data_IF_295302752891
#
_entry.id   IF_295302752891
#
_cell.length_a   1.000
_cell.length_b   1.000
_cell.length_c   1.000
_cell.angle_alpha   90.00
_cell.angle_beta   90.00
_cell.angle_gamma   90.00
#
_symmetry.space_group_name_H-M   'P 1'
#
loop_
_entity.id
_entity.type
_entity.pdbx_description
1 polymer ?
#
# COMPACT_ATOMS: atom_id res chain seq x y z
N UNK A 1 -45.99 -13.21 11.60
CA UNK A 1 -45.10 -12.75 9.80
C UNK A 1 -45.12 -14.45 9.49
N UNK A 2 -46.05 -14.23 7.84
CA UNK A 2 -46.33 -16.15 7.60
C UNK A 2 -44.35 -16.77 7.13
N UNK A 3 -44.38 -18.22 6.95
CA UNK A 3 -43.25 -18.50 7.24
C UNK A 3 -42.92 -17.98 5.48
N UNK A 4 -44.36 -18.03 4.40
CA UNK A 4 -43.95 -17.70 3.14
C UNK A 4 -43.13 -16.58 2.53
N UNK A 5 -43.27 -15.48 3.51
CA UNK A 5 -42.91 -14.41 3.66
C UNK A 5 -41.91 -14.39 4.13
N UNK A 6 -41.34 -14.82 5.02
CA UNK A 6 -39.32 -15.19 6.20
C UNK A 6 -39.24 -15.90 4.61
N UNK A 7 -39.18 -16.48 3.98
CA UNK A 7 -38.46 -17.39 2.78
C UNK A 7 -38.03 -16.23 1.96
N UNK A 8 -39.43 -16.18 1.37
CA UNK A 8 -38.94 -14.57 0.38
C UNK A 8 -37.91 -13.44 0.99
N UNK A 9 -37.83 -13.17 2.39
CA UNK A 9 -36.78 -12.26 2.60
C UNK A 9 -35.51 -12.35 2.59
N UNK A 10 -35.98 -13.86 3.22
CA UNK A 10 -34.16 -14.59 3.02
C UNK A 10 -33.78 -15.01 1.85
N UNK A 11 -34.44 -15.52 0.72
CA UNK A 11 -33.89 -15.78 -0.21
C UNK A 11 -33.65 -13.90 -1.31
N UNK A 12 -34.32 -13.40 -0.88
CA UNK A 12 -33.90 -11.68 -1.71
C UNK A 12 -32.75 -11.30 -0.73
N UNK A 13 -32.20 -11.78 0.31
CA UNK A 13 -31.11 -11.32 1.00
C UNK A 13 -29.67 -11.87 0.65
N UNK A 14 -29.70 -13.46 0.12
CA UNK A 14 -29.06 -14.46 -0.17
C UNK A 14 -28.32 -13.57 -1.51
N UNK A 15 -29.73 -13.61 -2.72
CA UNK A 15 -29.06 -12.59 -3.48
C UNK A 15 -28.30 -10.88 -3.69
N UNK A 16 -29.00 -10.56 -2.60
CA UNK A 16 -28.44 -9.13 -2.23
C UNK A 16 -26.64 -9.37 -1.68
N UNK A 17 -26.67 -10.45 -1.23
CA UNK A 17 -25.63 -10.72 -0.27
C UNK A 17 -24.05 -11.16 -1.66
N UNK A 18 -25.17 -12.11 -2.51
CA UNK A 18 -24.50 -12.93 -3.49
C UNK A 18 -23.60 -11.40 -4.71
N UNK A 19 -24.61 -10.84 -4.72
CA UNK A 19 -24.69 -9.27 -5.98
C UNK A 19 -23.16 -8.77 -5.06
N UNK A 20 -23.24 -7.80 -3.92
CA UNK A 20 -22.27 -7.78 -2.83
C UNK A 20 -21.18 -7.80 -2.97
N UNK A 21 -21.09 -9.54 -2.77
CA UNK A 21 -19.50 -10.06 -2.76
C UNK A 21 -19.42 -10.21 -4.22
N UNK A 22 -19.97 -10.39 -5.60
CA UNK A 22 -19.45 -10.24 -7.12
C UNK A 22 -19.31 -9.21 -6.84
N UNK A 23 -19.59 -7.87 -7.01
CA UNK A 23 -19.25 -6.76 -7.19
C UNK A 23 -17.75 -6.28 -6.27
N UNK A 24 -17.85 -6.90 -4.89
CA UNK A 24 -16.46 -6.83 -4.19
C UNK A 24 -15.03 -7.53 -4.50
N UNK A 25 -15.64 -8.80 -4.79
CA UNK A 25 -14.33 -9.64 -5.93
C UNK A 25 -13.73 -8.89 -7.08
N UNK A 26 -14.70 -7.85 -8.05
CA UNK A 26 -14.30 -7.20 -8.99
C UNK A 26 -13.46 -6.32 -8.47
N UNK A 27 -14.18 -5.46 -8.28
CA UNK A 27 -13.92 -3.42 -7.63
C UNK A 27 -12.28 -3.79 -6.51
N UNK A 28 -12.93 -4.22 -5.88
CA UNK A 28 -11.56 -4.69 -4.29
C UNK A 28 -12.12 -6.11 -3.87
N UNK A 29 -10.83 -6.61 -4.07
CA UNK A 29 -10.97 -8.00 -4.30
C UNK A 29 -10.10 -8.35 -2.72
N UNK A 30 -9.19 -7.09 -2.25
CA UNK A 30 -8.62 -7.29 -1.18
C UNK A 30 -9.56 -7.37 0.09
N UNK A 31 -10.79 -6.43 0.15
CA UNK A 31 -11.49 -6.65 1.06
C UNK A 31 -11.53 -8.09 1.37
N UNK A 32 -12.09 -8.75 0.78
CA UNK A 32 -12.64 -10.29 0.85
C UNK A 32 -11.32 -11.28 1.64
N UNK A 33 -9.66 -10.75 1.03
CA UNK A 33 -8.67 -11.35 1.42
C UNK A 33 -8.80 -10.82 3.20
N UNK A 34 -9.23 -9.43 3.29
CA UNK A 34 -9.00 -8.68 4.68
C UNK A 34 -9.94 -9.75 5.49
N UNK A 35 -11.48 -9.81 5.14
CA UNK A 35 -12.26 -10.79 5.78
C UNK A 35 -12.11 -11.90 5.75
N UNK A 36 -11.10 -12.66 5.26
CA UNK A 36 -10.74 -14.09 5.33
C UNK A 36 -9.40 -14.60 6.00
N UNK A 37 -8.92 -13.06 6.28
CA UNK A 37 -7.55 -13.42 7.30
C UNK A 37 -6.27 -13.09 6.53
N UNK A 38 -6.44 -12.74 5.29
CA UNK A 38 -5.15 -12.81 4.19
C UNK A 38 -4.68 -11.27 3.40
N UNK A 39 -5.37 -10.65 3.95
CA UNK A 39 -4.75 -9.06 4.16
C UNK A 39 -4.83 -7.91 5.44
N UNK A 40 -3.88 -7.15 5.74
CA UNK A 40 -3.62 -6.18 6.77
C UNK A 40 -4.41 -4.61 6.41
N UNK A 41 -5.05 -4.48 7.25
CA UNK A 41 -5.27 -3.20 7.24
C UNK A 41 -4.64 -1.93 8.00
N UNK A 42 -4.23 -1.01 7.36
CA UNK A 42 -3.32 0.30 7.67
C UNK A 42 -3.63 1.45 7.69
N UNK A 43 -4.96 1.47 8.05
CA UNK A 43 -5.36 2.64 8.42
C UNK A 43 -4.89 3.78 7.49
N UNK A 44 -5.32 4.97 7.82
CA UNK A 44 -5.40 6.07 6.69
C UNK A 44 -4.22 6.66 7.38
N UNK A 45 -3.37 7.74 5.69
CA UNK A 45 -2.21 8.17 5.86
C UNK A 45 -2.01 8.91 7.06
N UNK A 46 -0.23 8.91 7.72
CA UNK A 46 -0.11 9.45 8.56
C UNK A 46 -0.08 11.40 8.47
N UNK A 47 0.30 11.95 9.04
CA UNK A 47 0.47 13.23 8.57
C UNK A 47 1.98 13.94 8.84
N UNK A 48 2.82 13.02 7.91
CA UNK A 48 4.22 12.97 7.09
C UNK A 48 4.38 14.22 6.13
N UNK A 49 5.11 15.06 6.25
CA UNK A 49 5.76 15.80 4.88
C UNK A 49 7.19 14.95 4.11
N UNK A 50 6.20 14.81 2.80
CA UNK A 50 7.28 14.02 1.64
C UNK A 50 7.85 14.93 1.18
N UNK A 51 9.12 15.38 0.89
CA UNK A 51 10.38 15.94 -0.38
C UNK A 51 10.17 14.60 -0.99
N UNK A 52 9.91 15.66 -2.79
CA UNK A 52 10.77 14.69 -3.94
C UNK A 52 11.75 15.99 -4.87
N UNK A 53 13.07 15.89 -4.90
CA UNK A 53 13.66 16.87 -5.48
C UNK A 53 13.80 17.86 -5.11
N UNK A 54 13.72 17.87 -3.43
CA UNK A 54 13.60 19.00 -2.48
C UNK A 54 12.75 19.69 -2.03
N UNK A 55 11.13 19.70 -3.21
CA UNK A 55 10.32 20.47 -3.26
C UNK A 55 9.07 19.52 -2.39
N UNK A 56 8.07 20.00 -1.87
CA UNK A 56 7.17 19.26 -0.79
C UNK A 56 6.26 18.81 -2.10
N UNK A 57 5.91 17.29 -1.60
CA UNK A 57 5.41 16.56 -2.56
C UNK A 57 3.79 15.94 -2.07
N UNK A 58 2.23 16.43 -2.07
CA UNK A 58 1.55 15.96 -1.79
C UNK A 58 0.96 15.04 -2.15
N UNK A 59 1.34 14.59 -2.82
CA UNK A 59 0.95 13.27 -3.85
C UNK A 59 1.32 11.65 -3.51
N UNK A 60 2.49 11.77 -2.64
CA UNK A 60 2.92 10.78 -1.70
C UNK A 60 2.63 10.33 -0.56
N UNK A 61 1.48 9.70 -0.37
CA UNK A 61 0.68 9.14 1.59
C UNK A 61 1.87 8.32 1.60
N UNK A 62 2.06 8.45 3.32
CA UNK A 62 2.64 7.71 4.39
C UNK A 62 1.84 6.75 5.00
N UNK A 63 1.41 5.39 5.08
CA UNK A 63 1.05 4.53 5.64
C UNK A 63 2.03 3.99 7.01
N UNK A 64 1.46 4.23 8.32
CA UNK A 64 2.02 3.35 9.73
C UNK A 64 1.52 1.81 9.73
N UNK A 65 2.48 0.81 9.85
CA UNK A 65 2.36 -0.70 9.79
C UNK A 65 2.12 -0.90 11.29
N UNK A 66 1.34 -1.33 12.12
CA UNK A 66 1.03 -1.62 13.91
C UNK A 66 1.01 -3.36 13.38
N UNK A 67 1.63 -4.20 13.92
CA UNK A 67 2.62 -3.87 14.57
C UNK A 67 4.06 -4.23 14.28
N UNK A 68 4.20 -4.38 12.99
CA UNK A 68 5.62 -4.30 12.35
C UNK A 68 6.42 -3.32 12.38
N UNK A 69 6.16 -1.61 13.13
CA UNK A 69 6.80 -0.78 12.91
C UNK A 69 7.57 -0.72 11.67
N UNK A 70 6.74 -0.38 10.59
CA UNK A 70 7.11 0.15 8.67
C UNK A 70 6.43 0.93 8.57
N UNK A 71 6.70 1.89 7.67
CA UNK A 71 6.18 3.01 6.98
C UNK A 71 5.98 2.42 5.84
N UNK A 72 4.75 3.03 4.85
CA UNK A 72 4.42 2.56 3.47
C UNK A 72 4.51 4.02 2.79
N UNK A 73 5.17 3.49 2.08
CA UNK A 73 4.74 4.75 1.15
C UNK A 73 3.65 4.64 -0.42
N UNK A 74 2.63 5.21 -0.64
CA UNK A 74 2.47 5.18 -1.55
C UNK A 74 2.56 6.28 -2.84
N UNK A 75 3.10 5.62 -3.58
CA UNK A 75 3.35 6.58 -4.90
C UNK A 75 2.44 6.46 -5.97
N UNK A 76 1.30 6.16 -5.76
CA UNK A 76 -0.08 5.69 -6.87
C UNK A 76 -0.21 6.48 -7.58
N UNK A 77 -0.06 7.63 -7.53
CA UNK A 77 0.11 9.49 -8.41
C UNK A 77 1.33 9.05 -9.86
N UNK A 78 2.38 8.74 -8.82
CA UNK A 78 3.37 8.75 -9.78
C UNK A 78 3.69 7.46 -10.75
N UNK A 79 3.10 5.89 -10.21
CA UNK A 79 3.68 4.94 -10.75
C UNK A 79 1.81 3.73 -10.53
N UNK A 80 1.28 4.27 -11.44
CA UNK A 80 0.01 3.61 -11.70
C UNK A 80 -0.18 2.12 -11.43
N UNK A 81 0.53 1.79 -12.57
CA UNK A 81 0.88 0.47 -13.01
C UNK A 81 2.22 -0.59 -12.73
N UNK A 82 3.30 0.44 -12.03
CA UNK A 82 4.65 0.03 -11.68
C UNK A 82 4.88 -0.87 -10.53
N UNK A 83 5.97 -1.62 -10.44
CA UNK A 83 6.12 -1.92 -8.99
C UNK A 83 6.76 -1.19 -8.31
N UNK A 84 6.83 0.63 -8.32
CA UNK A 84 7.18 1.45 -7.23
C UNK A 84 6.46 1.72 -6.72
N UNK A 85 4.71 1.47 -7.08
CA UNK A 85 3.54 2.11 -6.56
C UNK A 85 3.73 1.97 -4.86
N UNK A 86 4.64 0.96 -4.21
CA UNK A 86 4.24 1.55 -2.80
C UNK A 86 6.09 0.87 -2.36
N UNK A 87 6.19 1.54 -1.69
CA UNK A 87 7.80 1.28 -0.71
C UNK A 87 7.56 1.17 0.72
N UNK A 88 7.68 -0.04 1.18
CA UNK A 88 8.19 -0.55 2.71
C UNK A 88 9.12 0.33 3.31
N UNK A 89 9.32 0.89 4.31
CA UNK A 89 10.65 1.24 5.20
C UNK A 89 9.95 0.22 6.72
N UNK A 90 11.26 -0.38 6.92
CA UNK A 90 11.09 -1.34 8.13
C UNK A 90 12.34 -0.27 9.42
N UNK A 91 11.80 0.06 9.91
CA UNK A 91 12.26 1.06 10.99
C UNK A 91 13.34 0.11 12.02
N UNK A 92 13.04 -0.93 12.16
CA UNK A 92 13.73 -1.72 13.24
C UNK A 92 14.92 -2.26 12.65
N UNK A 93 14.86 -2.86 11.18
CA UNK A 93 16.53 -3.71 10.21
C UNK A 93 16.32 -2.06 9.52
N UNK A 94 15.80 -1.25 8.97
CA UNK A 94 16.58 0.44 8.18
C UNK A 94 16.76 -0.34 7.11
N UNK A 95 16.13 -0.37 6.21
CA UNK A 95 16.05 -0.89 5.06
C UNK A 95 14.95 -0.64 4.42
N UNK A 96 14.74 -0.55 3.13
CA UNK A 96 13.69 0.08 2.19
C UNK A 96 13.83 -1.07 1.55
N UNK A 97 12.10 -1.63 0.94
CA UNK A 97 11.63 -3.05 0.59
C UNK A 97 10.67 -2.65 -1.09
N UNK A 98 10.56 -2.94 -1.39
CA UNK A 98 9.43 -2.75 -2.90
C UNK A 98 9.00 -4.36 -3.01
N UNK A 99 7.76 -4.27 -2.55
CA UNK A 99 6.69 -5.21 -2.57
C UNK A 99 6.33 -6.20 -4.34
N UNK A 100 6.40 -7.45 -3.65
CA UNK A 100 6.69 -8.60 -4.86
C UNK A 100 5.61 -8.48 -5.86
N UNK A 101 4.74 -7.66 -5.63
CA UNK A 101 3.22 -7.18 -5.95
C UNK A 101 2.42 -6.20 -5.76
N UNK A 102 1.89 -5.18 -6.58
CA UNK A 102 1.27 -3.73 -6.03
C UNK A 102 -0.16 -3.49 -7.01
N UNK A 103 -0.53 -5.03 -7.17
CA UNK A 103 -2.15 -5.01 -7.81
C UNK A 103 -2.70 -4.70 -6.86
N UNK A 104 -4.38 -4.55 -7.28
CA UNK A 104 -5.10 -4.39 -6.53
C UNK A 104 -5.97 -5.62 -5.74
N UNK A 105 -5.51 -6.63 -5.51
CA UNK A 105 -5.31 -7.72 -4.76
C UNK A 105 -4.21 -7.43 -3.93
N UNK A 106 -3.34 -7.15 -4.03
CA UNK A 106 -1.92 -6.93 -3.42
C UNK A 106 -2.11 -5.54 -2.40
N UNK A 107 -2.25 -4.71 -3.19
CA UNK A 107 -2.94 -3.21 -2.36
C UNK A 107 -3.94 -2.43 -3.13
N UNK A 108 -4.50 -1.74 -2.17
CA UNK A 108 -5.93 -1.21 -2.82
C UNK A 108 -6.29 -0.01 -1.44
N UNK A 109 -6.83 1.08 -2.26
CA UNK A 109 -6.92 2.04 -1.43
C UNK A 109 -8.52 2.12 -1.05
N UNK A 110 -8.75 2.32 -0.10
CA UNK A 110 -10.66 2.07 0.28
C UNK A 110 -10.93 3.32 0.64
N UNK A 111 -11.80 3.96 0.20
CA UNK A 111 -12.18 5.04 1.66
C UNK A 111 -10.94 6.04 1.81
N UNK A 112 -9.56 6.01 1.33
CA UNK A 112 -8.64 6.64 2.12
C UNK A 112 -7.88 5.59 2.97
N UNK A 113 -8.30 4.54 3.17
CA UNK A 113 -7.59 3.13 3.81
C UNK A 113 -6.68 2.39 3.26
N UNK A 114 -5.22 1.87 3.71
CA UNK A 114 -4.64 1.25 2.72
C UNK A 114 -4.86 -0.18 3.43
N UNK A 115 -5.20 -0.86 2.87
CA UNK A 115 -5.10 -2.57 2.64
C UNK A 115 -4.02 -3.10 2.14
N UNK A 116 -3.22 -3.98 2.73
CA UNK A 116 -2.11 -4.89 1.79
C UNK A 116 -2.53 -6.55 2.25
N UNK A 117 -2.17 -7.03 0.96
CA UNK A 117 -2.49 -8.64 1.35
C UNK A 117 -1.13 -9.12 1.54
N UNK A 118 -1.46 -10.59 2.23
CA UNK A 118 0.02 -11.83 2.33
C UNK A 118 1.09 -11.60 1.18
N UNK A 119 0.31 -11.71 0.19
CA UNK A 119 1.65 -11.26 -1.04
C UNK A 119 2.19 -10.10 -0.95
N UNK A 120 1.35 -9.21 -0.59
CA UNK A 120 1.92 -7.55 -1.21
C UNK A 120 3.02 -7.02 0.08
N UNK A 121 2.65 -7.74 1.13
CA UNK A 121 3.68 -7.93 2.42
C UNK A 121 5.03 -8.53 1.94
N UNK A 122 5.74 -9.35 1.15
CA UNK A 122 7.02 -9.99 0.53
C UNK A 122 7.45 -8.40 0.15
N UNK A 123 8.49 -8.66 0.20
CA UNK A 123 9.51 -7.35 -0.05
C UNK A 123 10.43 -8.19 -0.77
N UNK A 124 11.34 -7.39 -1.54
CA UNK A 124 12.69 -7.69 -2.24
C UNK A 124 13.19 -6.29 -1.78
N UNK A 125 14.51 -6.57 -1.39
CA UNK A 125 15.34 -5.00 -0.37
C UNK A 125 15.05 -4.24 -2.41
N UNK A 126 15.08 -2.55 -1.80
CA UNK A 126 15.19 -1.84 -3.18
C UNK A 126 16.23 -1.90 -3.69
N UNK A 127 17.64 -2.19 -3.00
CA UNK A 127 19.05 -2.11 -3.82
C UNK A 127 18.59 -3.17 -4.63
N UNK A 128 18.64 -4.57 -4.45
CA UNK A 128 18.45 -5.71 -5.16
C UNK A 128 17.49 -5.60 -6.32
N UNK A 129 16.29 -5.05 -5.96
CA UNK A 129 15.46 -4.90 -7.39
C UNK A 129 16.24 -3.69 -8.98
N UNK A 130 16.94 -2.48 -7.81
CA UNK A 130 17.78 -1.63 -8.83
C UNK A 130 19.08 -2.16 -9.33
N UNK A 131 19.60 -3.22 -8.99
CA UNK A 131 20.77 -3.72 -9.18
C UNK A 131 21.33 -3.20 -10.63
N UNK A 132 20.05 -3.67 -11.48
CA UNK A 132 20.66 -3.24 -13.12
C UNK A 132 20.68 -1.96 -13.52
N UNK A 133 20.23 -1.10 -12.71
CA UNK A 133 21.10 0.58 -12.30
C UNK A 133 22.05 0.74 -12.06
N UNK A 134 22.91 -0.14 -11.36
CA UNK A 134 24.42 0.13 -10.92
C UNK A 134 24.01 1.18 -9.55
N UNK A 135 22.78 1.16 -8.79
CA UNK A 135 22.25 2.50 -8.40
C UNK A 135 22.33 1.83 -6.80
N UNK A 136 22.95 3.41 -5.63
CA UNK A 136 22.76 3.05 -4.38
C UNK A 136 21.93 3.88 -3.77
N UNK A 137 20.86 3.88 -3.57
CA UNK A 137 19.48 4.63 -3.12
C UNK A 137 20.11 5.51 -1.51
N UNK A 138 21.77 5.19 -0.96
CA UNK A 138 22.31 6.13 0.07
C UNK A 138 21.30 6.74 1.00
N UNK A 139 20.67 5.32 1.43
CA UNK A 139 19.57 5.43 2.48
C UNK A 139 20.26 5.79 3.98
N UNK A 140 19.81 6.90 4.46
CA UNK A 140 19.40 7.56 5.76
C UNK A 140 18.49 7.53 6.39
N UNK A 141 18.39 6.85 7.73
CA UNK A 141 17.29 7.02 8.94
C UNK A 141 17.94 8.04 10.03
N UNK A 142 17.12 8.74 10.65
CA UNK A 142 17.36 9.83 11.38
C UNK A 142 16.09 9.33 12.20
N UNK A 143 15.85 9.67 13.37
CA UNK A 143 14.78 9.86 14.46
C UNK A 143 13.75 10.57 13.54
N UNK A 144 14.14 11.74 12.85
CA UNK A 144 12.70 12.70 12.45
C UNK A 144 12.87 12.44 10.84
N UNK A 145 13.88 11.45 10.06
CA UNK A 145 14.21 12.16 8.43
C UNK A 145 14.44 10.78 8.03
N UNK A 146 13.93 10.15 7.25
CA UNK A 146 14.11 8.98 6.44
C UNK A 146 14.44 9.80 5.03
N UNK A 147 15.13 9.32 4.45
CA UNK A 147 16.15 10.22 2.84
C UNK A 147 16.63 8.91 2.54
N UNK A 148 16.29 8.56 1.34
CA UNK A 148 16.75 8.12 0.08
C UNK A 148 16.80 8.47 -1.31
N UNK A 149 17.49 8.23 -2.23
CA UNK A 149 17.76 8.13 -3.78
C UNK A 149 16.97 7.40 -4.78
N UNK A 150 15.96 7.74 -5.81
CA UNK A 150 15.75 6.85 -6.64
C UNK A 150 16.00 7.03 -8.02
N UNK A 151 16.11 5.95 -8.72
CA UNK A 151 16.51 5.66 -10.13
C UNK A 151 16.41 6.79 -11.10
N UNK A 152 16.86 6.94 -11.51
CA UNK A 152 16.83 8.59 -12.68
C UNK A 152 15.31 7.99 -13.62
N UNK A 153 15.24 8.95 -13.77
CA UNK A 153 13.53 8.86 -15.44
C UNK A 153 12.73 7.31 -15.21
N UNK A 154 12.51 7.20 -13.39
CA UNK A 154 11.37 6.18 -13.40
C UNK A 154 10.05 6.78 -13.01
N UNK A 155 10.36 7.54 -12.12
CA UNK A 155 8.93 8.62 -11.44
C UNK A 155 9.49 10.40 -11.37
N UNK A 156 9.66 10.59 -12.59
CA UNK A 156 10.59 12.13 -12.50
C UNK A 156 10.66 12.84 -11.16
N UNK A 157 11.39 12.20 -10.42
CA UNK A 157 12.38 12.83 -9.53
C UNK A 157 13.40 11.41 -8.98
N UNK A 158 14.73 12.11 -8.18
CA UNK A 158 16.10 11.17 -8.14
C UNK A 158 16.28 11.15 -6.83
N UNK A 159 15.11 12.04 -5.81
CA UNK A 159 15.29 11.87 -4.21
C UNK A 159 13.90 12.02 -3.29
N UNK A 160 13.59 11.17 -2.58
CA UNK A 160 12.55 10.99 -1.37
C UNK A 160 13.17 11.52 -0.02
N UNK A 161 12.46 12.57 0.53
CA UNK A 161 12.84 12.91 1.50
C UNK A 161 11.37 12.80 2.24
N UNK A 162 11.66 11.81 3.82
CA UNK A 162 10.18 12.32 4.78
C UNK A 162 10.39 12.49 5.58
N UNK A 163 10.03 13.81 6.36
CA UNK A 163 9.73 13.98 7.65
C UNK A 163 8.60 13.41 8.43
N UNK A 164 8.93 12.78 9.46
CA UNK A 164 7.49 12.61 10.33
C UNK A 164 7.35 13.07 11.57
N UNK A 165 6.09 13.30 12.21
CA UNK A 165 6.05 13.92 13.19
C UNK A 165 6.51 14.25 14.51
#
# INVERSE_FOLDING_TARGET
MTLRRLLKIAFGLVILFAVAVGLTSINHPIILKWVTGSAKHHGKPMPATVYTNGQVNNHIKVFYSDPANNYILSLTEHDSLGMLKYINIDLNEKWIGIPVGTSKNDYDLIAGHLFQSETGGHLIPFQDHMKGFNFDPNLIFTDRQIRFNMPPNILKFDSVRITLP
#
